data_IF_650243330193
#
_entry.id   IF_650243330193
#
_cell.length_a   1.000
_cell.length_b   1.000
_cell.length_c   1.000
_cell.angle_alpha   90.00
_cell.angle_beta   90.00
_cell.angle_gamma   90.00
#
_symmetry.space_group_name_H-M   'P 1'
#
loop_
_entity.id
_entity.type
_entity.pdbx_description
1 polymer ?
#
# COMPACT_ATOMS: atom_id res chain seq x y z
N UNK A 1 -34.52 70.55 -9.33
CA UNK A 1 -34.10 69.57 -9.83
C UNK A 1 -32.68 69.37 -10.00
N UNK A 2 -31.94 69.83 -9.66
CA UNK A 2 -30.64 69.45 -9.63
C UNK A 2 -29.79 68.63 -9.08
N UNK A 3 -30.38 68.61 -8.15
CA UNK A 3 -30.48 67.86 -6.36
C UNK A 3 -30.88 66.14 -6.69
N UNK A 4 -31.64 66.28 -7.26
CA UNK A 4 -32.68 64.75 -7.68
C UNK A 4 -31.56 63.85 -8.62
N UNK A 5 -31.39 64.69 -10.03
CA UNK A 5 -30.42 63.82 -10.89
C UNK A 5 -29.44 63.82 -10.85
N UNK A 6 -28.36 64.01 -10.06
CA UNK A 6 -27.38 63.71 -9.41
C UNK A 6 -27.30 62.66 -8.16
N UNK A 7 -28.20 62.18 -7.54
CA UNK A 7 -28.57 61.09 -6.60
C UNK A 7 -28.88 60.27 -7.74
N UNK A 8 -29.62 60.09 -8.58
CA UNK A 8 -30.09 58.82 -9.20
C UNK A 8 -28.69 58.45 -9.95
N UNK A 9 -27.47 59.30 -10.56
CA UNK A 9 -26.34 59.32 -11.30
C UNK A 9 -25.69 58.48 -10.27
N UNK A 10 -25.50 58.72 -9.28
CA UNK A 10 -24.95 58.07 -8.06
C UNK A 10 -25.07 56.97 -7.63
N UNK A 11 -26.32 56.57 -8.21
CA UNK A 11 -26.73 55.16 -7.73
C UNK A 11 -26.39 54.38 -8.63
N UNK A 12 -26.74 54.94 -10.55
CA UNK A 12 -26.23 54.04 -11.40
C UNK A 12 -24.74 54.20 -11.43
N UNK A 13 -23.85 54.77 -10.99
CA UNK A 13 -22.58 54.07 -11.09
C UNK A 13 -22.05 53.51 -9.76
N UNK A 14 -22.39 53.46 -8.92
CA UNK A 14 -22.66 52.28 -8.09
C UNK A 14 -23.26 50.76 -8.16
N UNK A 15 -24.23 51.03 -8.76
CA UNK A 15 -24.22 49.63 -9.60
C UNK A 15 -23.42 49.63 -10.70
N UNK A 16 -23.07 49.93 -11.40
CA UNK A 16 -21.97 49.95 -12.33
C UNK A 16 -20.91 49.20 -11.52
N UNK A 17 -20.58 50.24 -10.59
CA UNK A 17 -19.47 49.22 -9.79
C UNK A 17 -19.48 48.08 -8.94
N UNK A 18 -20.44 47.58 -8.62
CA UNK A 18 -20.93 46.55 -8.09
C UNK A 18 -20.53 45.42 -9.01
N UNK A 19 -21.36 45.74 -10.33
CA UNK A 19 -21.27 44.78 -11.50
C UNK A 19 -19.75 44.61 -11.92
N UNK A 20 -18.89 45.51 -12.10
CA UNK A 20 -17.86 45.48 -12.27
C UNK A 20 -16.87 44.46 -11.14
N UNK A 21 -16.77 44.81 -9.91
CA UNK A 21 -16.60 44.18 -8.55
C UNK A 21 -16.99 42.63 -8.84
N UNK A 22 -18.22 42.53 -9.05
CA UNK A 22 -18.86 41.07 -9.33
C UNK A 22 -18.18 40.24 -10.97
N UNK A 23 -17.78 40.81 -12.08
CA UNK A 23 -17.65 40.47 -12.45
C UNK A 23 -15.89 39.96 -12.44
N UNK A 24 -15.08 40.80 -11.79
CA UNK A 24 -13.89 40.82 -11.37
C UNK A 24 -13.52 39.37 -10.36
N UNK A 25 -14.62 38.75 -9.42
CA UNK A 25 -14.69 37.91 -8.35
C UNK A 25 -14.96 36.54 -9.32
N UNK A 26 -15.68 37.24 -10.43
CA UNK A 26 -16.11 35.61 -10.80
C UNK A 26 -14.90 34.80 -12.31
N UNK A 27 -14.29 36.02 -12.62
CA UNK A 27 -12.64 36.18 -13.35
C UNK A 27 -11.84 35.23 -12.02
N UNK A 28 -11.19 35.66 -10.69
CA UNK A 28 -10.46 35.49 -10.03
C UNK A 28 -11.08 33.90 -9.57
N UNK A 29 -12.67 33.29 -9.71
CA UNK A 29 -12.57 32.17 -9.23
C UNK A 29 -12.64 31.30 -10.75
N UNK A 30 -12.63 31.69 -11.99
CA UNK A 30 -12.19 30.98 -12.73
C UNK A 30 -10.81 30.72 -13.21
N UNK A 31 -10.06 31.91 -12.78
CA UNK A 31 -8.39 31.84 -12.35
C UNK A 31 -7.82 30.93 -11.39
N UNK A 32 -8.74 30.56 -10.33
CA UNK A 32 -8.34 29.45 -9.48
C UNK A 32 -8.24 28.22 -9.80
N UNK A 33 -9.96 27.60 -10.37
CA UNK A 33 -10.27 26.07 -10.94
C UNK A 33 -9.23 26.19 -12.04
N UNK A 34 -9.19 26.99 -12.95
CA UNK A 34 -7.87 27.14 -14.17
C UNK A 34 -6.50 26.23 -13.15
N UNK A 35 -5.94 27.45 -12.12
CA UNK A 35 -4.42 26.70 -11.85
C UNK A 35 -4.95 25.18 -10.86
N UNK A 36 -6.08 24.96 -10.26
CA UNK A 36 -6.41 24.07 -9.67
C UNK A 36 -6.29 22.78 -10.42
N UNK A 37 -6.95 22.60 -11.73
CA UNK A 37 -7.33 21.58 -12.87
C UNK A 37 -5.12 21.93 -13.82
N UNK A 38 -4.73 22.62 -13.82
CA UNK A 38 -3.66 22.82 -14.15
C UNK A 38 -2.10 22.19 -12.91
N UNK A 39 -2.79 22.16 -12.07
CA UNK A 39 -1.86 21.52 -11.01
C UNK A 39 -2.27 19.48 -10.91
N UNK A 40 -3.52 19.35 -11.31
CA UNK A 40 -3.53 18.48 -11.22
C UNK A 40 -3.08 17.43 -12.06
N UNK A 41 -3.63 18.14 -13.47
CA UNK A 41 -2.79 17.46 -14.66
C UNK A 41 -1.07 17.93 -14.83
N UNK A 42 -0.50 18.77 -13.86
CA UNK A 42 1.32 18.35 -14.07
C UNK A 42 1.34 17.44 -12.97
N UNK A 43 0.51 17.01 -11.91
CA UNK A 43 0.74 16.18 -10.66
C UNK A 43 0.54 14.04 -11.34
N UNK A 44 -0.77 14.23 -12.47
CA UNK A 44 -0.68 13.21 -13.45
C UNK A 44 0.31 12.93 -14.31
N UNK A 45 0.49 13.73 -14.87
CA UNK A 45 1.68 13.98 -15.73
C UNK A 45 2.98 13.50 -15.66
N UNK A 46 3.61 14.18 -13.68
CA UNK A 46 4.65 13.82 -13.06
C UNK A 46 4.49 12.42 -12.42
N UNK A 47 3.33 11.59 -11.99
CA UNK A 47 2.71 10.02 -11.69
C UNK A 47 3.22 9.32 -12.74
N UNK A 48 2.88 9.89 -14.05
CA UNK A 48 2.61 8.91 -15.43
C UNK A 48 4.33 9.10 -15.59
N UNK A 49 5.02 9.99 -15.30
CA UNK A 49 6.93 9.95 -15.79
C UNK A 49 7.12 8.98 -14.78
N UNK A 50 7.01 9.05 -13.39
CA UNK A 50 7.30 8.07 -12.55
C UNK A 50 7.52 7.00 -12.77
N UNK A 51 5.95 6.38 -13.20
CA UNK A 51 5.84 4.84 -13.81
C UNK A 51 6.43 4.17 -15.09
N UNK A 52 6.50 5.01 -15.66
CA UNK A 52 7.38 4.94 -17.03
C UNK A 52 8.96 4.56 -15.98
N UNK A 53 9.30 5.30 -15.79
CA UNK A 53 10.63 5.58 -15.80
C UNK A 53 11.10 4.28 -14.51
N UNK A 54 10.04 3.75 -13.47
CA UNK A 54 10.33 2.95 -13.04
C UNK A 54 9.67 1.45 -13.84
N UNK A 55 9.03 1.63 -14.35
CA UNK A 55 8.71 0.57 -15.31
C UNK A 55 9.95 0.15 -16.68
N UNK A 56 10.52 1.31 -17.26
CA UNK A 56 12.16 1.42 -17.82
C UNK A 56 12.81 0.64 -16.86
N UNK A 57 13.03 0.94 -15.39
CA UNK A 57 14.29 0.00 -14.53
C UNK A 57 13.75 -1.26 -14.19
N UNK A 58 12.97 -1.59 -14.30
CA UNK A 58 12.10 -2.94 -14.30
C UNK A 58 12.67 -3.92 -15.82
N UNK A 59 12.56 -2.88 -16.63
CA UNK A 59 12.71 -3.98 -17.76
C UNK A 59 14.22 -3.96 -17.81
N UNK A 60 15.34 -2.74 -17.30
CA UNK A 60 16.22 -3.18 -17.92
C UNK A 60 17.04 -4.19 -16.17
N UNK A 61 16.39 -4.25 -15.47
CA UNK A 61 16.90 -5.49 -14.36
C UNK A 61 16.60 -6.77 -14.49
N UNK A 62 15.15 -6.89 -15.51
CA UNK A 62 14.68 -8.56 -16.42
C UNK A 62 15.63 -8.72 -17.38
N UNK A 63 16.16 -7.53 -17.76
CA UNK A 63 17.53 -8.10 -18.97
C UNK A 63 18.82 -8.37 -18.38
N UNK A 64 18.89 -7.75 -17.39
CA UNK A 64 20.86 -7.91 -16.42
C UNK A 64 19.78 -9.76 -16.44
N UNK A 65 19.03 -9.96 -16.21
CA UNK A 65 18.31 -11.67 -15.12
C UNK A 65 19.39 -12.21 -15.73
N UNK A 66 20.26 -13.66 -15.13
CA UNK A 66 20.07 -14.71 -15.87
C UNK A 66 19.80 -15.75 -14.73
N UNK A 67 18.62 -16.77 -14.97
CA UNK A 67 18.02 -17.83 -14.27
C UNK A 67 18.87 -18.86 -13.82
N UNK A 68 18.86 -19.06 -12.83
CA UNK A 68 19.50 -20.20 -12.09
C UNK A 68 18.82 -21.28 -12.16
N UNK A 69 17.57 -21.40 -11.44
CA UNK A 69 16.50 -22.20 -11.32
C UNK A 69 15.96 -22.81 -12.53
N UNK A 70 15.47 -24.23 -12.71
CA UNK A 70 14.79 -24.60 -13.53
C UNK A 70 13.14 -23.98 -13.53
N UNK A 71 12.30 -23.27 -12.90
CA UNK A 71 11.08 -22.73 -13.23
C UNK A 71 11.92 -20.91 -13.44
N UNK A 72 12.69 -20.56 -13.38
CA UNK A 72 13.59 -19.14 -13.79
C UNK A 72 13.74 -19.41 -15.02
N UNK A 73 14.11 -20.46 -15.15
CA UNK A 73 15.09 -20.76 -16.98
C UNK A 73 13.06 -20.68 -17.81
N UNK A 74 12.13 -21.42 -17.10
CA UNK A 74 10.64 -21.84 -18.31
C UNK A 74 10.35 -20.59 -18.19
N UNK A 75 9.97 -19.17 -16.85
CA UNK A 75 9.52 -18.05 -16.95
C UNK A 75 10.43 -17.16 -17.88
N UNK A 76 11.63 -17.59 -18.34
CA UNK A 76 12.44 -16.79 -19.15
C UNK A 76 12.08 -16.83 -20.79
N UNK A 77 12.04 -18.21 -20.87
CA UNK A 77 11.74 -18.57 -22.30
C UNK A 77 9.61 -18.28 -22.56
N UNK A 78 9.25 -17.95 -21.41
CA UNK A 78 7.80 -17.16 -21.67
C UNK A 78 7.20 -18.65 -21.55
N UNK A 79 6.77 -19.90 -20.99
CA UNK A 79 6.40 -21.26 -21.04
C UNK A 79 5.84 -21.08 -20.18
N UNK A 80 5.62 -20.32 -18.80
CA UNK A 80 4.80 -20.49 -17.90
C UNK A 80 4.30 -18.43 -17.85
N UNK A 81 3.20 -17.84 -18.33
CA UNK A 81 2.87 -16.64 -18.10
C UNK A 81 2.09 -16.63 -16.75
N UNK A 82 1.30 -17.05 -16.19
CA UNK A 82 0.67 -16.59 -14.90
C UNK A 82 1.36 -17.56 -13.53
N UNK A 83 1.23 -16.56 -12.76
CA UNK A 83 1.94 -16.95 -11.45
C UNK A 83 1.02 -18.22 -10.91
N UNK A 84 -0.23 -17.95 -11.23
CA UNK A 84 -1.00 -19.28 -10.70
C UNK A 84 -0.78 -20.96 -10.95
N UNK A 85 -0.29 -20.38 -12.18
CA UNK A 85 -0.03 -21.94 -12.52
C UNK A 85 1.53 -22.56 -11.84
N UNK A 86 2.29 -21.61 -11.31
CA UNK A 86 3.26 -21.98 -10.34
C UNK A 86 2.61 -22.32 -8.99
N UNK A 87 1.49 -21.74 -8.28
CA UNK A 87 1.23 -22.19 -7.08
C UNK A 87 0.36 -23.52 -7.21
N UNK A 88 -0.29 -23.96 -7.91
CA UNK A 88 -1.50 -24.96 -8.34
C UNK A 88 -0.39 -26.14 -8.24
N UNK A 89 0.44 -25.85 -8.80
CA UNK A 89 1.75 -27.67 -9.20
C UNK A 89 2.57 -27.45 -7.38
N UNK A 90 2.65 -25.98 -6.43
CA UNK A 90 3.04 -25.95 -5.74
C UNK A 90 4.75 -26.10 -5.78
N UNK A 91 5.19 -25.52 -6.83
CA UNK A 91 6.60 -24.99 -6.95
C UNK A 91 7.04 -23.48 -5.87
N UNK A 92 8.04 -24.13 -5.66
CA UNK A 92 8.92 -23.00 -4.78
C UNK A 92 10.03 -22.00 -5.29
N UNK A 93 9.19 -20.88 -4.79
CA UNK A 93 9.53 -19.66 -5.52
C UNK A 93 10.95 -19.27 -5.14
N UNK A 94 12.35 -19.15 -5.51
CA UNK A 94 13.15 -19.52 -5.16
C UNK A 94 14.36 -17.94 -5.50
N UNK A 95 14.17 -17.44 -6.87
CA UNK A 95 14.17 -16.38 -7.67
C UNK A 95 12.91 -14.94 -7.91
N UNK A 96 13.50 -13.77 -7.13
CA UNK A 96 12.41 -12.88 -7.09
C UNK A 96 12.10 -11.98 -8.18
N UNK A 97 13.00 -12.45 -9.23
CA UNK A 97 12.91 -12.02 -10.56
C UNK A 97 11.19 -12.49 -11.37
N UNK A 98 11.74 -13.66 -11.15
CA UNK A 98 10.45 -14.57 -11.05
C UNK A 98 8.79 -13.84 -10.84
N UNK A 99 8.64 -12.87 -9.87
CA UNK A 99 7.78 -12.31 -9.59
C UNK A 99 7.66 -11.13 -10.37
N UNK A 100 8.74 -11.09 -10.58
CA UNK A 100 8.62 -9.13 -11.37
C UNK A 100 8.88 -9.38 -12.54
N UNK A 101 9.02 -11.11 -12.99
CA UNK A 101 8.26 -11.15 -14.65
C UNK A 101 6.89 -11.50 -15.06
N UNK A 102 6.14 -12.00 -13.71
CA UNK A 102 4.94 -12.17 -13.90
C UNK A 102 3.85 -11.12 -13.75
N UNK A 103 4.07 -10.42 -12.48
CA UNK A 103 3.05 -9.55 -11.82
C UNK A 103 3.57 -8.52 -11.73
N UNK A 104 2.75 -7.18 -12.21
CA UNK A 104 2.75 -6.19 -11.63
C UNK A 104 3.14 -5.40 -10.08
N UNK A 105 3.70 -5.91 -8.88
CA UNK A 105 3.43 -5.33 -7.62
C UNK A 105 3.81 -3.74 -6.86
N UNK A 106 2.36 -3.78 -6.06
CA UNK A 106 2.82 -2.79 -5.50
C UNK A 106 3.71 -2.93 -4.13
N UNK A 107 4.63 -1.97 -3.73
CA UNK A 107 5.25 -2.38 -2.83
C UNK A 107 4.69 -1.27 -1.46
N UNK A 108 4.86 -2.06 -0.17
CA UNK A 108 4.62 -0.55 1.02
C UNK A 108 5.44 -1.08 2.00
N UNK A 109 5.97 -0.06 2.86
CA UNK A 109 6.82 -0.60 3.78
C UNK A 109 5.46 -0.36 5.37
N UNK A 110 6.25 -1.19 6.33
CA UNK A 110 5.92 -0.94 7.43
C UNK A 110 6.44 0.03 8.51
N UNK A 111 5.27 0.76 9.62
CA UNK A 111 5.83 1.99 10.62
C UNK A 111 6.26 0.21 11.96
N UNK A 112 7.33 -0.11 11.87
CA UNK A 112 8.02 -1.03 13.37
C UNK A 112 8.77 0.16 14.07
N UNK A 113 9.50 0.83 13.61
CA UNK A 113 10.11 1.56 15.20
C UNK A 113 9.84 2.28 15.41
N UNK A 114 10.15 3.25 16.59
CA UNK A 114 10.10 3.72 17.34
C UNK A 114 11.04 4.85 17.59
N UNK A 115 10.93 6.02 17.16
CA UNK A 115 11.57 7.19 17.52
C UNK A 115 11.52 7.80 18.86
N UNK A 116 12.46 7.87 20.04
CA UNK A 116 12.10 8.26 20.68
C UNK A 116 11.92 10.07 20.66
N UNK A 117 10.77 10.85 20.96
CA UNK A 117 10.87 12.10 20.91
C UNK A 117 11.65 12.24 22.19
N UNK A 118 11.81 14.34 22.22
CA UNK A 118 12.66 14.63 23.07
C UNK A 118 10.79 15.02 24.69
N UNK A 119 10.27 14.33 24.32
CA UNK A 119 9.32 14.10 25.42
C UNK A 119 8.57 12.82 25.93
N UNK A 120 9.43 11.70 25.38
CA UNK A 120 9.14 10.36 25.49
C UNK A 120 7.44 10.09 24.37
N UNK A 121 7.07 11.25 23.34
CA UNK A 121 5.94 11.09 22.47
C UNK A 121 7.25 10.19 21.38
N UNK A 122 6.63 9.00 20.86
CA UNK A 122 7.58 8.90 19.88
C UNK A 122 6.53 8.64 18.35
N UNK A 123 7.40 9.15 17.05
CA UNK A 123 6.47 8.95 16.02
C UNK A 123 7.73 7.12 15.56
N UNK A 124 6.40 6.99 15.10
CA UNK A 124 7.22 5.36 14.09
C UNK A 124 7.88 5.83 13.34
N UNK A 125 8.75 4.40 12.72
CA UNK A 125 9.57 4.83 11.40
C UNK A 125 9.58 3.32 10.69
N UNK A 126 9.59 3.32 9.36
CA UNK A 126 9.25 2.32 9.06
C UNK A 126 10.32 0.98 9.08
N UNK A 127 11.73 1.68 10.01
CA UNK A 127 12.86 0.49 10.37
C UNK A 127 13.05 0.42 11.63
N UNK A 128 13.47 -0.46 11.85
CA UNK A 128 13.69 -0.36 13.81
C UNK A 128 15.19 -0.79 13.82
N UNK A 129 16.13 0.12 14.68
CA UNK A 129 17.00 -0.51 15.17
C UNK A 129 17.15 -1.52 16.06
N UNK A 130 18.25 -2.18 15.79
CA UNK A 130 18.20 -3.34 17.26
C UNK A 130 19.93 -3.14 17.36
N UNK A 131 20.52 -3.24 18.97
CA UNK A 131 21.78 -3.28 18.80
C UNK A 131 22.10 -4.65 19.72
N UNK A 132 23.00 -5.03 18.77
CA UNK A 132 24.32 -6.45 20.11
C UNK A 132 25.22 -5.79 20.65
N UNK A 133 25.75 -5.72 21.83
CA UNK A 133 27.09 -5.59 22.61
C UNK A 133 27.72 -6.36 22.12
N UNK A 134 29.11 -5.28 22.01
CA UNK A 134 30.01 -6.24 21.73
C UNK A 134 31.51 -5.79 22.60
N UNK A 135 32.30 -6.05 22.58
CA UNK A 135 33.57 -5.65 23.66
C UNK A 135 33.96 -4.22 23.32
N UNK A 136 33.95 -4.13 21.58
CA UNK A 136 34.77 -2.92 21.04
C UNK A 136 33.21 -1.83 21.00
N UNK A 137 32.12 -2.07 21.50
CA UNK A 137 31.24 -1.29 21.37
C UNK A 137 29.79 -2.11 20.71
N UNK A 138 28.78 -0.85 20.25
CA UNK A 138 27.63 -1.93 20.05
C UNK A 138 27.46 -1.90 18.86
N UNK A 139 27.14 -2.91 18.01
CA UNK A 139 26.82 -3.21 16.69
C UNK A 139 25.31 -3.00 16.21
N UNK A 140 25.01 -2.02 15.54
CA UNK A 140 23.59 -1.26 15.24
C UNK A 140 23.31 -2.33 14.22
N UNK A 141 22.07 -2.69 13.93
CA UNK A 141 21.52 -3.19 12.70
C UNK A 141 19.89 -2.47 12.74
N UNK A 142 19.85 -2.36 11.25
CA UNK A 142 18.34 -1.63 10.98
C UNK A 142 17.61 -2.98 10.63
N UNK A 143 16.24 -3.02 10.99
CA UNK A 143 15.12 -4.32 10.48
C UNK A 143 14.62 -3.61 9.66
N UNK A 144 13.79 -3.94 8.27
CA UNK A 144 12.67 -3.34 7.80
C UNK A 144 11.97 -4.53 7.77
N UNK A 145 10.75 -4.32 7.83
CA UNK A 145 9.14 -5.02 6.80
C UNK A 145 8.58 -4.53 6.07
N UNK A 146 8.73 -5.16 4.73
CA UNK A 146 8.07 -5.00 3.54
C UNK A 146 6.69 -6.40 3.59
N UNK A 147 5.79 -5.32 2.54
CA UNK A 147 4.76 -6.12 2.29
C UNK A 147 4.22 -5.90 0.37
N UNK A 148 4.18 -6.85 -0.70
CA UNK A 148 4.30 -7.01 -1.20
C UNK A 148 3.01 -7.25 -2.01
N UNK A 149 2.20 -6.74 -3.01
CA UNK A 149 1.29 -7.34 -3.56
C UNK A 149 0.46 -6.70 -4.63
N UNK A 150 -0.38 -7.36 -5.22
CA UNK A 150 -0.99 -7.02 -6.76
C UNK A 150 -2.41 -6.43 -6.70
N UNK A 151 -3.04 -6.36 -5.48
CA UNK A 151 -4.26 -6.01 -5.22
C UNK A 151 -5.16 -7.25 -5.98
N UNK A 152 -4.79 -7.92 -7.01
CA UNK A 152 -6.07 -9.17 -7.17
C UNK A 152 -5.55 -10.35 -6.57
N UNK A 153 -5.46 -10.32 -5.32
CA UNK A 153 -5.43 -11.80 -4.65
C UNK A 153 -4.40 -12.38 -4.05
N UNK A 154 -2.40 -11.55 -4.40
CA UNK A 154 -1.89 -12.10 -4.36
C UNK A 154 -0.60 -11.24 -3.27
N UNK A 155 -0.30 -11.88 -1.87
CA UNK A 155 0.48 -10.71 -0.81
C UNK A 155 1.71 -11.31 -0.60
N UNK A 156 2.54 -11.37 -0.26
CA UNK A 156 3.95 -11.51 0.02
C UNK A 156 4.36 -10.39 1.44
N UNK A 157 5.01 -11.17 2.29
CA UNK A 157 5.68 -10.24 3.60
C UNK A 157 7.32 -10.99 3.89
N UNK A 158 7.71 -9.74 3.91
CA UNK A 158 9.50 -10.10 3.99
C UNK A 158 9.95 -9.13 4.84
N UNK A 159 10.66 -9.82 6.15
CA UNK A 159 11.45 -9.39 6.81
C UNK A 159 12.88 -9.12 6.47
N UNK A 160 13.88 -7.74 6.65
CA UNK A 160 15.11 -7.64 6.42
C UNK A 160 15.76 -6.87 7.12
N UNK A 161 16.98 -7.54 7.23
CA UNK A 161 17.99 -6.74 8.24
C UNK A 161 19.33 -6.76 7.89
N UNK A 162 19.82 -5.53 8.04
CA UNK A 162 21.70 -4.78 7.48
C UNK A 162 21.94 -4.07 8.33
N UNK A 163 23.14 -3.79 8.15
CA UNK A 163 23.99 -2.47 8.64
C UNK A 163 23.85 -1.09 8.26
N UNK A 164 22.75 -0.67 7.67
CA UNK A 164 22.25 0.14 7.03
C UNK A 164 20.58 0.06 6.87
N UNK A 165 19.82 1.59 6.91
CA UNK A 165 18.36 1.16 6.24
C UNK A 165 18.03 0.40 4.80
N UNK A 166 18.99 0.92 4.08
CA UNK A 166 18.51 0.57 2.40
C UNK A 166 18.48 -0.46 2.35
N UNK A 167 19.74 -0.97 2.32
CA UNK A 167 19.86 -2.58 2.06
C UNK A 167 19.38 -3.45 2.91
N UNK A 168 18.13 -2.84 3.94
CA UNK A 168 17.25 -4.00 4.88
C UNK A 168 16.22 -3.31 4.25
N UNK A 169 15.87 -2.41 3.73
CA UNK A 169 14.45 -2.47 2.52
C UNK A 169 14.59 -3.16 0.97
N UNK A 170 15.87 -2.99 0.61
CA UNK A 170 15.50 -4.35 -0.76
C UNK A 170 15.55 -5.36 -0.16
N UNK A 171 16.55 -5.93 0.91
CA UNK A 171 16.37 -7.51 1.18
C UNK A 171 14.24 -7.43 1.90
N UNK A 172 14.36 -6.91 2.51
CA UNK A 172 12.81 -7.55 3.05
C UNK A 172 12.06 -7.48 1.84
N UNK A 173 12.18 -6.22 0.24
CA UNK A 173 11.26 -6.80 -0.60
C UNK A 173 11.53 -7.63 -1.46
N UNK A 174 12.55 -8.35 -1.24
CA UNK A 174 13.37 -9.43 -2.07
C UNK A 174 12.44 -10.88 -1.19
N UNK A 175 12.79 -10.79 0.28
CA UNK A 175 11.84 -11.66 1.11
C UNK A 175 10.96 -11.40 0.66
N UNK A 176 10.19 -10.71 0.72
CA UNK A 176 8.80 -10.30 0.18
C UNK A 176 7.86 -11.12 -1.07
N UNK A 177 8.66 -10.77 -1.89
CA UNK A 177 8.41 -11.49 -3.28
C UNK A 177 8.75 -13.27 -3.10
N UNK A 178 9.34 -13.60 -2.52
CA UNK A 178 9.23 -14.74 -2.37
C UNK A 178 8.64 -15.57 -1.46
N UNK A 179 8.34 -15.19 -0.71
CA UNK A 179 7.18 -15.41 0.14
C UNK A 179 5.50 -14.75 -0.50
N UNK A 180 5.36 -14.87 -1.41
CA UNK A 180 4.08 -14.58 -2.07
C UNK A 180 3.13 -15.86 -1.77
N UNK A 181 2.24 -15.14 -1.62
CA UNK A 181 0.74 -16.10 -1.50
C UNK A 181 -0.66 -15.84 -1.98
N UNK A 182 -0.84 -16.96 -2.38
CA UNK A 182 -2.33 -16.95 -3.36
C UNK A 182 -3.48 -16.67 -2.22
N UNK A 183 -4.57 -15.39 -2.37
CA UNK A 183 -5.43 -15.24 -0.83
C UNK A 183 -6.98 -15.75 -2.18
N UNK A 184 -7.26 -16.61 -1.60
CA UNK A 184 -8.72 -16.35 -1.89
C UNK A 184 -9.75 -15.09 -1.77
N UNK A 185 -10.50 -14.78 -2.40
CA UNK A 185 -11.17 -13.43 -1.47
C UNK A 185 -13.00 -13.96 -2.37
N UNK A 186 -14.07 -13.55 -1.50
CA UNK A 186 -14.96 -13.55 -1.89
C UNK A 186 -15.89 -12.73 -0.89
N UNK A 187 -17.41 -13.53 -1.35
CA UNK A 187 -18.59 -12.57 -0.45
C UNK A 187 -19.22 -13.39 0.55
N UNK A 188 -18.37 -13.78 1.67
CA UNK A 188 -18.11 -14.54 2.55
C UNK A 188 -19.74 -13.98 3.65
N UNK A 189 -20.26 -12.71 3.38
CA UNK A 189 -20.69 -12.13 4.67
C UNK A 189 -22.09 -12.46 4.17
N UNK A 190 -22.86 -12.96 6.02
CA UNK A 190 -24.52 -12.97 5.22
C UNK A 190 -25.37 -12.21 4.73
N UNK A 191 -25.06 -11.34 5.16
CA UNK A 191 -25.98 -9.56 4.85
C UNK A 191 -25.54 -9.56 3.42
N UNK A 192 -24.51 -9.91 2.65
CA UNK A 192 -24.57 -9.82 1.16
C UNK A 192 -24.59 -10.78 0.20
N UNK A 193 -25.59 -10.88 -0.87
CA UNK A 193 -25.74 -10.93 -2.11
C UNK A 193 -24.67 -11.08 -3.12
N UNK A 194 -24.24 -10.02 -2.97
CA UNK A 194 -23.22 -9.37 -4.24
C UNK A 194 -22.07 -10.40 -4.59
N UNK A 195 -22.30 -10.69 -5.44
CA UNK A 195 -21.67 -11.37 -6.70
C UNK A 195 -19.96 -10.98 -6.63
N UNK A 196 -19.62 -9.54 -6.00
CA UNK A 196 -18.36 -9.02 -6.15
C UNK A 196 -17.30 -9.58 -5.28
N UNK A 197 -15.98 -9.99 -5.75
CA UNK A 197 -14.97 -10.31 -4.48
C UNK A 197 -14.54 -9.42 -3.45
N UNK A 198 -15.10 -8.67 -2.60
CA UNK A 198 -14.47 -7.50 -2.39
C UNK A 198 -14.13 -7.97 -1.07
N UNK A 199 -14.59 -9.07 -0.10
CA UNK A 199 -14.24 -9.62 1.55
C UNK A 199 -13.67 -11.35 1.52
N UNK A 200 -13.97 -11.86 2.71
CA UNK A 200 -13.14 -12.99 2.72
C UNK A 200 -14.52 -14.27 2.82
N UNK A 201 -13.98 -15.39 2.49
CA UNK A 201 -14.97 -16.53 2.74
C UNK A 201 -15.56 -16.87 4.26
N UNK A 202 -15.22 -16.76 5.13
CA UNK A 202 -15.21 -17.44 6.23
C UNK A 202 -14.33 -16.80 7.48
N UNK A 203 -14.76 -16.79 8.76
CA UNK A 203 -13.82 -16.23 9.68
C UNK A 203 -12.96 -17.03 9.86
N UNK A 204 -11.71 -16.35 10.62
CA UNK A 204 -10.56 -17.11 10.36
C UNK A 204 -9.80 -16.52 11.67
N UNK A 205 -8.53 -17.39 12.40
CA UNK A 205 -7.79 -16.77 13.27
C UNK A 205 -5.90 -17.27 13.20
N UNK A 206 -5.34 -16.03 13.01
CA UNK A 206 -3.97 -16.31 13.17
C UNK A 206 -3.32 -16.18 14.11
N UNK A 207 -2.47 -16.84 14.34
CA UNK A 207 -1.56 -16.55 16.32
C UNK A 207 -0.17 -16.75 15.83
N UNK A 208 0.57 -15.74 16.20
CA UNK A 208 2.11 -15.59 16.26
C UNK A 208 2.58 -15.15 17.48
N UNK A 209 3.57 -15.87 18.09
CA UNK A 209 3.35 -15.97 19.81
C UNK A 209 2.42 -15.28 20.50
N UNK A 210 2.32 -14.40 21.17
CA UNK A 210 1.49 -13.48 22.14
C UNK A 210 0.53 -12.91 21.03
N UNK A 211 0.52 -12.49 20.32
CA UNK A 211 -0.63 -11.64 19.18
C UNK A 211 -1.42 -12.80 18.59
N UNK A 212 -2.84 -12.67 18.64
CA UNK A 212 -3.78 -13.40 17.86
C UNK A 212 -4.72 -12.32 17.00
N UNK A 213 -4.42 -12.68 15.34
CA UNK A 213 -5.72 -11.75 15.02
C UNK A 213 -6.38 -12.59 14.12
N UNK A 214 -8.06 -12.43 14.29
CA UNK A 214 -9.13 -13.07 14.14
C UNK A 214 -9.99 -12.16 12.78
N UNK A 215 -9.97 -12.53 11.48
CA UNK A 215 -10.21 -11.82 10.68
C UNK A 215 -11.79 -12.10 10.22
N UNK A 216 -12.77 -11.89 9.86
CA UNK A 216 -14.36 -11.92 9.70
C UNK A 216 -14.85 -11.23 8.76
N UNK A 217 -15.73 -11.93 7.61
CA UNK A 217 -16.27 -11.16 6.93
C UNK A 217 -16.74 -10.19 6.95
N UNK A 218 -17.15 -9.14 6.36
CA UNK A 218 -17.86 -7.75 6.18
C UNK A 218 -18.50 -7.45 5.07
N UNK A 219 -19.74 -7.23 5.09
CA UNK A 219 -20.66 -6.52 4.16
C UNK A 219 -19.89 -5.50 3.35
N UNK A 220 -20.24 -5.46 2.19
CA UNK A 220 -20.23 -4.40 0.93
C UNK A 220 -20.29 -2.32 1.86
N UNK A 221 -18.89 -2.01 1.69
CA UNK A 221 -19.48 -0.28 2.06
C UNK A 221 -18.57 -0.37 3.72
N UNK A 222 -18.61 -1.38 3.88
CA UNK A 222 -18.01 -1.63 5.68
C UNK A 222 -16.35 -1.14 5.34
N UNK A 223 -15.66 -1.42 4.73
CA UNK A 223 -13.77 -0.78 4.86
C UNK A 223 -13.58 -1.50 5.64
N UNK A 224 -12.16 -1.87 5.75
CA UNK A 224 -11.02 -2.04 6.25
C UNK A 224 -11.40 -1.81 7.96
N UNK A 225 -11.74 -2.46 8.36
CA UNK A 225 -12.13 -1.63 10.17
C UNK A 225 -10.85 -2.45 10.94
N UNK A 226 -9.83 -2.13 10.64
CA UNK A 226 -8.22 -2.69 11.42
C UNK A 226 -7.49 -1.56 11.76
N UNK A 227 -6.25 -2.25 11.91
CA UNK A 227 -5.07 -1.19 12.18
C UNK A 227 -4.27 -0.76 10.93
N UNK A 228 -3.74 0.26 11.11
CA UNK A 228 -3.26 1.41 9.86
C UNK A 228 -2.17 0.28 9.15
N UNK A 229 -1.28 -0.68 9.67
CA UNK A 229 -0.40 -1.46 9.39
C UNK A 229 -0.99 -2.69 8.48
N UNK A 230 -1.87 -3.07 9.14
CA UNK A 230 -3.00 -4.52 8.69
C UNK A 230 -3.74 -4.00 7.41
N UNK A 231 -4.15 -2.62 7.52
CA UNK A 231 -5.08 -1.91 6.02
C UNK A 231 -3.94 -1.76 5.03
N UNK A 232 -2.85 -1.22 5.36
CA UNK A 232 -1.57 -2.01 4.01
C UNK A 232 -1.64 -3.31 3.85
N UNK A 233 -1.54 -4.04 4.33
CA UNK A 233 -1.55 -5.44 3.88
C UNK A 233 -2.74 -5.83 2.90
N UNK A 234 -4.25 -5.78 3.46
CA UNK A 234 -5.38 -6.03 3.53
C UNK A 234 -5.58 -5.38 2.15
N UNK A 235 -5.56 -3.74 1.61
CA UNK A 235 -4.82 -3.43 0.56
C UNK A 235 -4.23 -3.92 -0.72
N UNK A 236 -2.89 -4.25 0.00
CA UNK A 236 -1.97 -5.21 -1.50
C UNK A 236 -2.95 -6.37 -1.57
N UNK A 237 -3.75 -6.76 -0.97
CA UNK A 237 -4.12 -7.71 -1.32
C UNK A 237 -5.85 -8.19 -1.83
N UNK A 238 -5.96 -6.44 -2.21
CA UNK A 238 -7.45 -6.56 -2.51
C UNK A 238 -8.76 -6.65 -2.48
N UNK A 239 -8.45 -6.73 -0.93
CA UNK A 239 -9.70 -7.09 0.06
C UNK A 239 -10.11 -5.52 0.12
N UNK A 240 -11.24 -5.33 0.50
CA UNK A 240 -11.93 -3.68 0.29
C UNK A 240 -12.45 -3.73 1.92
N UNK A 241 -13.25 -5.03 2.33
CA UNK A 241 -14.29 -4.73 3.28
C UNK A 241 -13.71 -5.85 4.55
N UNK A 242 -13.10 -5.60 5.60
CA UNK A 242 -12.98 -6.86 6.42
C UNK A 242 -13.40 -6.47 8.32
N UNK A 243 -13.71 -7.30 8.58
CA UNK A 243 -13.61 -6.74 10.27
C UNK A 243 -12.38 -7.52 10.65
N UNK A 244 -11.70 -7.12 11.52
CA UNK A 244 -10.81 -7.23 12.46
C UNK A 244 -10.97 -7.59 13.79
N UNK A 245 -10.58 -8.42 14.87
CA UNK A 245 -10.35 -8.35 16.46
C UNK A 245 -9.03 -8.98 16.30
N UNK A 246 -8.11 -8.00 17.03
CA UNK A 246 -6.39 -8.43 17.48
C UNK A 246 -6.56 -8.43 18.82
N UNK A 247 -6.20 -9.69 19.74
CA UNK A 247 -5.98 -9.77 20.95
C UNK A 247 -4.29 -10.12 21.25
N UNK A 248 -3.92 -9.79 22.67
CA UNK A 248 -2.33 -9.95 22.93
C UNK A 248 -1.89 -8.42 22.83
N UNK A 249 -0.23 -8.79 22.58
CA UNK A 249 0.64 -7.49 22.31
C UNK A 249 0.63 -7.35 20.84
N UNK A 250 -0.31 -6.39 20.77
CA UNK A 250 -0.50 -5.64 19.30
C UNK A 250 0.39 -4.43 19.21
N UNK A 251 0.99 -4.00 20.04
CA UNK A 251 2.45 -2.90 19.73
C UNK A 251 3.44 -3.69 19.13
N UNK A 252 3.85 -5.26 18.97
CA UNK A 252 4.65 -5.83 18.22
C UNK A 252 3.99 -5.64 16.53
N UNK A 253 4.15 -5.30 15.78
CA UNK A 253 3.68 -4.92 14.54
C UNK A 253 4.29 -6.09 13.58
N UNK A 254 5.42 -6.51 13.57
CA UNK A 254 5.93 -7.57 13.07
C UNK A 254 5.26 -9.10 13.25
N UNK A 255 4.62 -9.43 14.22
CA UNK A 255 3.76 -10.37 14.76
C UNK A 255 2.26 -10.23 14.21
N UNK A 256 2.08 -8.96 14.71
CA UNK A 256 0.50 -8.39 14.39
C UNK A 256 0.41 -8.78 12.51
N UNK A 257 1.40 -8.62 11.61
CA UNK A 257 1.62 -8.62 10.36
C UNK A 257 1.45 -10.32 10.06
N UNK A 258 2.42 -11.13 10.67
CA UNK A 258 2.63 -12.30 10.37
C UNK A 258 1.43 -13.07 11.06
N UNK A 259 0.66 -12.72 11.74
CA UNK A 259 -0.22 -13.75 12.36
C UNK A 259 -1.74 -13.16 10.97
N UNK A 260 -2.05 -12.22 11.09
CA UNK A 260 -3.02 -11.31 9.74
C UNK A 260 -2.94 -12.28 8.57
N UNK A 261 -1.35 -12.54 8.39
CA UNK A 261 -1.15 -13.33 7.34
C UNK A 261 -1.35 -15.01 7.17
N UNK A 262 -0.88 -15.15 8.41
CA UNK A 262 -1.63 -17.09 8.88
C UNK A 262 -3.36 -17.04 8.84
N UNK A 263 -3.70 -16.17 9.27
CA UNK A 263 -5.07 -16.04 9.40
C UNK A 263 -5.86 -16.16 7.34
N UNK A 264 -5.49 -15.11 7.06
CA UNK A 264 -5.65 -15.56 5.40
C UNK A 264 -5.20 -16.75 4.50
N UNK A 265 -3.99 -16.58 4.93
CA UNK A 265 -3.45 -18.50 4.84
C UNK A 265 -4.27 -19.22 4.84
N UNK A 266 -5.04 -19.62 5.86
CA UNK A 266 -6.32 -20.80 6.65
C UNK A 266 -7.47 -20.28 5.61
N UNK A 267 -7.61 -18.78 5.43
CA UNK A 267 -8.72 -19.14 4.74
C UNK A 267 -8.72 -19.66 3.20
N UNK A 268 -7.33 -19.33 2.49
CA UNK A 268 -7.13 -19.95 1.45
C UNK A 268 -6.67 -21.43 1.18
N UNK A 269 -6.64 -22.13 2.63
CA UNK A 269 -6.43 -23.78 2.38
C UNK A 269 -7.08 -24.71 2.39
N UNK A 270 -8.39 -24.37 2.10
CA UNK A 270 -9.60 -24.83 1.35
C UNK A 270 -9.06 -24.82 -0.04
#
# INVERSE_FOLDING_TARGET
MEKTEIKEEKVELKKEEKENIAEKVDEKETEKESKEEYKEIKELTREERIEERLEQARKERLAVWKPKTKLGKLVKEGKIKDIDEIFEKGDKIEEAEIVDSLVHLSYALVKIGQSKGKFGGGKRREWRQTQRKSAEGNIRNFGALAIVGDLAGHVGVGYGKAKETVPAREKAARYAKLNLVKIKRSCGSFDCGCKEEHSIAFAAEGKVGSVVVRIMPAPKGTGLVCDDECKKLFRLAGIKDIYTKSFGQTRTKINMINATLAALKKVSAI
#
